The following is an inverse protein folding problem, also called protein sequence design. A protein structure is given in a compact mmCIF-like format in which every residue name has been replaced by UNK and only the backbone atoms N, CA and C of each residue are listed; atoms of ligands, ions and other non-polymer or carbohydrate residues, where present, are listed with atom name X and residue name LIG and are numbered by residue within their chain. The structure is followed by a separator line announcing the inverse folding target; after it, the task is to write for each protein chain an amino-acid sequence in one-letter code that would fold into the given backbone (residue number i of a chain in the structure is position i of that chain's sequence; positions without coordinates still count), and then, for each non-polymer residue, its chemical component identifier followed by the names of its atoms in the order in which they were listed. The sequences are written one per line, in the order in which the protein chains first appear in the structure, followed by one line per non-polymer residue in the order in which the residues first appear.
data_IF_336098226515
#
_entry.id   IF_336098226515
#
_cell.length_a   1.000
_cell.length_b   1.000
_cell.length_c   1.000
_cell.angle_alpha   90.00
_cell.angle_beta   90.00
_cell.angle_gamma   90.00
#
_symmetry.space_group_name_H-M   'P 1'
#
loop_
_entity.id
_entity.type
_entity.pdbx_description
1 polymer ?
#
# COMPACT_ATOMS: atom_id res chain seq x y z
N UNK A 1 -15.85 -5.15 -41.61
CA UNK A 1 -14.30 -4.29 -41.82
C UNK A 1 -14.43 -3.17 -40.72
N UNK A 2 -14.28 -3.08 -39.36
CA UNK A 2 -15.04 -1.97 -38.57
C UNK A 2 -13.66 -2.15 -37.65
N UNK A 3 -13.20 -0.61 -37.53
CA UNK A 3 -11.95 -0.74 -36.33
C UNK A 3 -13.07 -0.66 -34.81
N UNK A 4 -11.96 -0.80 -34.07
CA UNK A 4 -11.51 -0.85 -32.95
C UNK A 4 -11.23 0.35 -32.71
N UNK A 5 -11.86 1.77 -32.17
CA UNK A 5 -11.01 2.90 -32.04
C UNK A 5 -11.09 2.71 -30.00
N UNK A 6 -9.70 2.89 -30.19
CA UNK A 6 -8.84 3.02 -28.53
C UNK A 6 -8.86 4.63 -28.67
N UNK A 7 -9.89 5.00 -27.64
CA UNK A 7 -10.13 6.21 -26.57
C UNK A 7 -10.81 5.45 -25.21
N UNK A 8 -10.81 5.09 -24.42
CA UNK A 8 -11.21 6.09 -22.86
C UNK A 8 -10.25 5.48 -21.85
N UNK A 9 -8.98 6.19 -21.76
CA UNK A 9 -8.66 6.08 -20.46
C UNK A 9 -9.11 7.00 -19.50
N UNK A 10 -10.09 7.54 -19.05
CA UNK A 10 -10.96 8.47 -18.50
C UNK A 10 -10.69 7.96 -17.16
N UNK A 11 -10.50 9.21 -16.35
CA UNK A 11 -9.39 9.32 -14.31
C UNK A 11 -11.20 8.48 -13.99
N UNK A 12 -10.58 7.23 -13.25
CA UNK A 12 -11.24 6.83 -12.57
C UNK A 12 -10.99 7.15 -11.02
N UNK A 13 -12.04 7.98 -10.61
CA UNK A 13 -12.45 8.24 -8.86
C UNK A 13 -12.28 6.72 -7.98
N UNK A 14 -11.18 6.70 -7.76
CA UNK A 14 -11.34 5.00 -6.81
C UNK A 14 -12.28 5.41 -5.23
N UNK A 15 -13.46 5.18 -5.88
CA UNK A 15 -14.94 5.17 -4.45
C UNK A 15 -13.93 4.28 -3.55
N UNK A 16 -12.76 4.93 -2.55
CA UNK A 16 -12.44 4.15 -1.46
C UNK A 16 -13.49 4.34 -0.53
N UNK A 17 -14.91 3.48 -0.29
CA UNK A 17 -15.78 3.24 0.44
C UNK A 17 -15.13 3.22 1.77
N UNK A 18 -14.08 3.74 2.75
CA UNK A 18 -13.56 3.83 3.44
C UNK A 18 -15.02 2.99 4.64
N UNK A 19 -14.79 1.91 5.41
CA UNK A 19 -15.66 1.67 6.32
C UNK A 19 -15.34 2.21 7.45
N UNK A 20 -16.13 2.71 7.80
CA UNK A 20 -15.95 3.42 9.61
C UNK A 20 -15.68 2.60 10.45
N UNK A 21 -14.74 2.51 11.19
CA UNK A 21 -14.51 1.54 12.37
C UNK A 21 -15.15 1.57 13.66
N UNK A 22 -16.43 1.75 13.17
CA UNK A 22 -17.48 1.60 14.23
C UNK A 22 -17.80 0.17 14.54
N UNK A 23 -17.64 -0.75 13.75
CA UNK A 23 -18.09 -2.05 14.41
C UNK A 23 -16.91 -3.41 14.16
N UNK A 24 -16.03 -3.17 15.26
CA UNK A 24 -15.79 -4.31 15.80
C UNK A 24 -16.29 -5.07 17.43
N UNK A 25 -17.63 -6.05 16.08
CA UNK A 25 -18.12 -6.78 18.03
C UNK A 25 -16.72 -7.80 18.49
N UNK A 26 -16.74 -7.47 19.68
CA UNK A 26 -15.78 -8.28 20.74
C UNK A 26 -15.75 -9.87 20.68
N UNK A 27 -14.67 -9.87 19.47
CA UNK A 27 -14.16 -11.17 19.88
C UNK A 27 -13.06 -11.62 20.89
N UNK A 28 -13.15 -12.35 21.49
CA UNK A 28 -12.55 -13.03 22.32
C UNK A 28 -10.81 -13.27 22.18
N UNK A 29 -9.94 -12.26 22.73
CA UNK A 29 -8.33 -11.99 22.52
C UNK A 29 -7.63 -13.35 23.64
N UNK A 30 -7.22 -14.23 22.72
CA UNK A 30 -6.20 -15.01 23.28
C UNK A 30 -5.03 -14.54 23.16
N UNK A 31 -4.00 -14.53 24.11
CA UNK A 31 -2.99 -13.48 23.95
C UNK A 31 -2.00 -14.76 23.69
N UNK A 32 -1.42 -14.59 22.52
CA UNK A 32 0.10 -15.15 21.98
C UNK A 32 0.87 -14.41 22.20
N UNK A 33 2.32 -14.97 23.04
CA UNK A 33 2.90 -13.74 23.41
C UNK A 33 3.74 -13.64 22.66
N UNK A 34 4.35 -11.73 22.38
CA UNK A 34 4.75 -11.46 21.43
C UNK A 34 6.08 -11.16 21.82
N UNK A 35 7.43 -11.54 20.92
CA UNK A 35 8.86 -10.95 21.38
C UNK A 35 9.10 -9.59 20.88
N UNK A 36 9.96 -8.88 21.60
CA UNK A 36 9.79 -7.55 21.93
C UNK A 36 10.73 -7.19 20.82
N UNK A 37 9.90 -5.99 20.98
CA UNK A 37 9.74 -5.01 19.22
C UNK A 37 8.63 -4.02 19.88
N UNK A 38 8.63 -2.66 19.86
CA UNK A 38 7.37 -2.07 19.84
C UNK A 38 6.69 -1.72 18.59
N UNK A 39 5.12 -3.15 18.85
CA UNK A 39 4.13 -3.34 18.30
C UNK A 39 3.28 -1.57 18.38
N UNK A 40 3.56 -0.50 17.31
CA UNK A 40 2.89 0.07 17.06
C UNK A 40 1.06 -0.20 16.77
N UNK A 41 0.19 -0.24 17.48
CA UNK A 41 -1.07 -0.58 17.59
C UNK A 41 -1.74 0.19 16.10
N UNK A 42 -1.40 0.87 15.27
CA UNK A 42 -1.43 1.56 13.95
C UNK A 42 -1.63 0.65 12.83
N UNK A 43 -0.05 -0.34 12.93
CA UNK A 43 0.37 -1.40 12.12
C UNK A 43 -0.50 -2.24 12.48
N UNK A 44 -0.39 -2.83 13.44
CA UNK A 44 -1.47 -4.13 13.78
C UNK A 44 -2.63 -3.74 13.04
N UNK A 45 -3.56 -2.68 12.95
CA UNK A 45 -4.88 -2.14 12.74
C UNK A 45 -4.55 -2.17 10.94
N UNK A 46 -3.23 -1.90 10.48
CA UNK A 46 -3.31 -2.15 9.11
C UNK A 46 -2.89 -3.09 8.41
N UNK A 47 -2.30 -3.56 9.73
CA UNK A 47 -1.36 -5.47 9.23
C UNK A 47 -2.66 -6.19 8.81
N UNK A 48 -3.75 -6.16 10.44
CA UNK A 48 -4.87 -6.86 10.07
C UNK A 48 -6.00 -6.62 9.29
N UNK A 49 -5.59 -5.57 8.81
CA UNK A 49 -6.98 -5.35 7.51
C UNK A 49 -6.24 -5.54 6.36
N UNK A 50 -5.05 -5.70 5.86
CA UNK A 50 -4.51 -5.97 4.94
C UNK A 50 -4.91 -7.36 4.65
N UNK A 51 -4.25 -8.42 6.15
CA UNK A 51 -5.00 -9.85 5.75
C UNK A 51 -6.19 -9.89 5.49
N UNK A 52 -7.44 -9.20 5.92
CA UNK A 52 -8.90 -9.56 5.76
C UNK A 52 -8.71 -9.10 4.05
N UNK A 53 -8.26 -7.70 4.14
CA UNK A 53 -8.86 -7.17 1.94
C UNK A 53 -8.02 -8.81 1.25
N UNK A 54 -6.60 -9.41 1.59
CA UNK A 54 -6.26 -10.61 0.79
C UNK A 54 -7.20 -11.70 1.12
N UNK A 55 -7.69 -11.83 1.98
CA UNK A 55 -9.01 -13.07 2.22
C UNK A 55 -10.22 -12.96 1.65
N UNK A 56 -10.41 -11.88 1.51
CA UNK A 56 -11.55 -11.43 0.53
C UNK A 56 -11.48 -11.53 -0.98
N UNK A 57 -9.97 -11.53 -1.37
CA UNK A 57 -10.03 -11.31 -3.08
C UNK A 57 -9.22 -12.98 -2.48
N UNK A 58 -9.14 -13.79 -1.99
CA UNK A 58 -9.10 -15.10 -2.09
C UNK A 58 -7.67 -15.60 -2.17
N UNK A 59 -7.18 -14.74 -1.47
CA UNK A 59 -5.22 -14.79 -1.25
C UNK A 59 -5.12 -15.27 -0.21
N UNK A 60 -4.09 -16.28 -0.27
CA UNK A 60 -3.18 -16.76 1.47
C UNK A 60 -1.87 -15.83 1.61
N UNK A 61 -1.52 -15.75 2.50
CA UNK A 61 -0.58 -15.17 3.21
C UNK A 61 0.20 -15.96 4.51
N UNK A 62 1.54 -16.10 3.54
CA UNK A 62 2.32 -17.20 4.62
C UNK A 62 3.72 -16.50 4.91
N UNK A 63 3.76 -16.68 5.95
CA UNK A 63 5.45 -16.13 6.64
C UNK A 63 6.40 -17.68 6.02
N UNK A 64 7.86 -17.03 5.27
CA UNK A 64 8.73 -17.98 4.99
C UNK A 64 9.82 -17.31 5.16
N UNK A 65 10.85 -18.24 5.18
CA UNK A 65 12.60 -17.38 4.64
C UNK A 65 13.11 -17.13 3.14
N UNK A 66 12.88 -15.77 3.16
CA UNK A 66 13.22 -15.17 1.73
C UNK A 66 14.52 -15.19 1.90
N UNK A 67 15.40 -14.97 3.18
CA UNK A 67 17.15 -14.62 3.17
C UNK A 67 16.91 -13.30 3.31
N UNK A 68 17.85 -12.81 3.27
CA UNK A 68 18.13 -11.29 3.92
C UNK A 68 17.63 -10.06 2.82
N UNK A 69 17.43 -10.31 2.11
CA UNK A 69 17.14 -9.29 1.25
C UNK A 69 15.54 -9.17 0.36
N UNK A 70 15.21 -9.85 0.52
CA UNK A 70 13.79 -10.04 0.26
C UNK A 70 12.39 -10.08 1.21
N UNK A 71 12.01 -8.86 1.43
CA UNK A 71 10.61 -8.55 2.28
C UNK A 71 9.35 -9.75 1.76
N UNK A 72 9.10 -9.58 0.50
CA UNK A 72 7.94 -10.33 0.37
C UNK A 72 7.94 -11.12 -1.23
N UNK A 73 7.23 -11.93 -1.76
CA UNK A 73 6.93 -12.02 -3.01
C UNK A 73 5.18 -12.41 -3.40
N UNK A 74 4.93 -12.07 -4.58
CA UNK A 74 3.37 -12.71 -5.10
C UNK A 74 3.47 -14.29 -6.05
N UNK A 75 2.94 -14.78 -5.56
CA UNK A 75 3.10 -16.08 -6.15
C UNK A 75 2.14 -16.39 -7.03
N UNK A 76 1.61 -15.82 -8.03
CA UNK A 76 0.63 -15.40 -9.08
C UNK A 76 -0.17 -16.90 -9.67
N UNK A 77 0.45 -17.76 -9.95
CA UNK A 77 -0.50 -19.04 -9.90
C UNK A 77 -0.52 -19.92 -8.60
N UNK A 78 -0.61 -19.38 -7.71
CA UNK A 78 -0.56 -20.13 -6.69
C UNK A 78 -1.92 -19.04 -5.45
N UNK A 79 -2.19 -17.79 -6.11
CA UNK A 79 -2.85 -17.09 -4.88
C UNK A 79 -2.40 -16.61 -4.23
N UNK A 80 -0.82 -16.17 -3.75
CA UNK A 80 -0.52 -16.38 -2.60
C UNK A 80 0.55 -15.50 -2.56
N UNK A 81 0.58 -14.42 -1.20
CA UNK A 81 1.54 -13.82 -0.88
C UNK A 81 2.51 -14.30 -0.07
N UNK A 82 3.96 -14.94 -0.13
CA UNK A 82 4.91 -14.89 0.88
C UNK A 82 5.71 -13.88 1.51
N UNK A 83 5.53 -13.28 3.04
CA UNK A 83 6.43 -11.98 3.31
C UNK A 83 7.17 -12.78 4.22
N UNK A 84 8.44 -11.71 4.43
CA UNK A 84 10.07 -12.77 5.07
C UNK A 84 9.44 -12.75 6.88
N UNK A 85 9.59 -13.33 7.00
CA UNK A 85 9.12 -13.91 8.83
C UNK A 85 10.07 -13.11 9.65
N UNK A 86 11.99 -12.61 9.70
CA UNK A 86 12.45 -11.74 9.79
C UNK A 86 11.78 -10.41 10.32
N UNK A 87 11.17 -9.76 9.16
CA UNK A 87 10.65 -8.31 9.47
C UNK A 87 9.37 -8.04 10.88
N UNK A 88 9.31 -6.70 10.92
CA UNK A 88 8.53 -6.06 11.90
C UNK A 88 7.36 -5.57 11.24
N UNK A 89 6.69 -5.23 11.97
CA UNK A 89 5.38 -4.69 11.52
C UNK A 89 5.32 -3.70 10.64
N UNK A 90 6.30 -2.66 10.91
CA UNK A 90 6.82 -0.99 10.22
C UNK A 90 7.53 -1.70 8.95
N UNK A 91 7.60 -3.12 8.18
CA UNK A 91 8.41 -3.42 7.28
C UNK A 91 6.93 -4.35 6.57
N UNK A 92 6.36 -5.36 7.38
CA UNK A 92 5.32 -6.24 6.91
C UNK A 92 4.30 -5.13 6.51
N UNK A 93 3.59 -4.45 6.60
CA UNK A 93 2.70 -3.84 6.46
C UNK A 93 2.67 -3.23 5.18
N UNK A 94 3.86 -2.26 4.39
CA UNK A 94 4.42 -1.92 3.49
C UNK A 94 4.33 -2.56 2.49
N UNK A 95 5.13 -3.72 2.74
CA UNK A 95 5.65 -5.26 2.42
C UNK A 95 4.23 -6.03 1.54
N UNK A 96 3.23 -6.27 2.31
CA UNK A 96 2.03 -6.95 2.10
C UNK A 96 1.37 -6.06 1.48
N UNK A 97 1.23 -4.87 1.35
CA UNK A 97 0.48 -3.88 0.45
C UNK A 97 1.02 -3.56 -0.74
N UNK A 98 2.45 -3.65 -0.96
CA UNK A 98 3.06 -3.84 -2.15
C UNK A 98 2.77 -5.34 -2.49
N UNK A 99 2.96 -6.42 -2.39
CA UNK A 99 2.75 -7.42 -2.67
C UNK A 99 1.58 -7.41 -3.33
N UNK A 100 0.48 -7.15 -2.65
CA UNK A 100 -1.34 -6.93 -3.02
C UNK A 100 -1.68 -6.45 -3.85
N UNK A 101 -0.48 -5.51 -4.64
CA UNK A 101 -0.88 -4.21 -5.43
C UNK A 101 -0.44 -4.81 -6.48
N UNK A 102 0.07 -6.49 -6.71
CA UNK A 102 1.03 -7.28 -7.37
C UNK A 102 -0.04 -7.83 -7.90
N UNK A 103 -1.15 -8.48 -7.29
CA UNK A 103 -2.19 -9.11 -7.49
C UNK A 103 -3.45 -8.58 -8.33
N UNK A 104 -3.75 -7.30 -7.93
CA UNK A 104 -4.50 -6.24 -8.11
C UNK A 104 -4.17 -5.97 -9.82
N UNK A 105 -3.08 -5.87 -9.94
CA UNK A 105 -2.49 -5.74 -11.73
C UNK A 105 -2.46 -6.83 -12.28
N UNK A 106 -2.25 -8.32 -11.65
CA UNK A 106 -1.88 -8.98 -12.18
C UNK A 106 -0.88 -9.64 -12.73
N UNK A 107 0.24 -8.81 -12.13
CA UNK A 107 1.45 -9.03 -12.38
C UNK A 107 2.14 -10.46 -12.88
N UNK A 108 3.03 -10.83 -13.86
CA UNK A 108 3.53 -11.96 -14.13
C UNK A 108 5.05 -11.33 -14.16
N UNK A 109 5.54 -10.52 -14.29
CA UNK A 109 7.26 -10.32 -13.98
C UNK A 109 7.41 -8.96 -13.50
N UNK A 110 8.19 -8.47 -12.65
CA UNK A 110 8.60 -8.03 -11.70
C UNK A 110 9.15 -6.76 -12.81
N UNK A 111 8.91 -5.56 -13.39
CA UNK A 111 9.39 -4.96 -14.24
C UNK A 111 9.65 -3.53 -13.04
N UNK A 112 10.77 -2.62 -13.70
CA UNK A 112 10.92 -1.18 -13.36
C UNK A 112 9.17 -0.54 -12.69
N UNK A 113 8.62 -0.54 -13.57
CA UNK A 113 7.33 -0.04 -14.15
C UNK A 113 5.97 -0.97 -12.98
N UNK A 114 5.88 -1.92 -13.10
CA UNK A 114 5.53 -2.89 -12.14
C UNK A 114 5.76 -2.65 -10.91
N UNK A 115 6.75 -2.60 -10.38
CA UNK A 115 7.62 -2.18 -9.12
C UNK A 115 6.83 -1.04 -8.49
N UNK A 116 7.22 -0.13 -9.47
CA UNK A 116 7.22 1.21 -9.14
C UNK A 116 5.68 1.66 -8.65
N UNK A 117 4.84 0.94 -10.03
CA UNK A 117 3.28 1.22 -9.82
C UNK A 117 2.45 0.19 -8.69
N UNK A 118 3.11 -0.56 -7.77
CA UNK A 118 3.26 -1.79 -6.80
C UNK A 118 3.36 -0.95 -5.75
N UNK A 119 4.12 0.06 -5.59
CA UNK A 119 4.57 0.92 -4.41
C UNK A 119 3.37 2.22 -4.53
N UNK A 120 3.64 2.85 -5.17
CA UNK A 120 2.30 3.66 -5.91
C UNK A 120 0.96 3.35 -5.09
N UNK A 121 0.60 2.08 -5.63
CA UNK A 121 -0.85 1.42 -4.83
C UNK A 121 -0.47 1.46 -3.73
N UNK A 122 0.40 0.59 -2.95
CA UNK A 122 0.21 0.36 -1.83
C UNK A 122 0.46 1.84 -0.83
N UNK A 123 1.36 2.91 -1.46
CA UNK A 123 1.20 3.71 -0.49
C UNK A 123 -0.28 5.04 -0.61
N UNK A 124 -1.03 4.41 -1.91
CA UNK A 124 -2.33 5.04 -1.65
C UNK A 124 -3.66 4.08 -0.71
N UNK A 125 -3.05 3.39 -0.53
CA UNK A 125 -3.68 2.53 0.35
C UNK A 125 -3.74 2.58 2.03
N UNK A 126 -2.52 2.63 2.20
CA UNK A 126 -1.82 3.09 3.29
C UNK A 126 -1.72 4.34 4.13
N UNK A 127 -1.64 5.17 2.92
CA UNK A 127 -1.48 7.29 3.69
C UNK A 127 -2.56 7.85 2.73
N UNK A 128 -3.14 8.74 3.86
CA UNK A 128 -4.54 9.40 3.47
C UNK A 128 -3.62 10.60 3.43
N UNK A 129 -3.96 11.70 2.73
CA UNK A 129 -3.83 13.10 2.47
C UNK A 129 -3.83 13.47 3.25
N UNK A 130 -4.60 13.65 4.48
CA UNK A 130 -4.89 14.18 5.66
C UNK A 130 -3.62 13.57 6.55
N UNK A 131 -3.55 12.77 6.74
CA UNK A 131 -2.47 12.16 7.30
C UNK A 131 -0.87 12.24 7.22
N UNK A 132 -0.82 12.14 5.81
CA UNK A 132 0.46 13.19 5.24
C UNK A 132 0.58 13.90 5.69
N UNK A 133 -0.53 14.87 5.16
CA UNK A 133 -0.14 17.12 5.59
C UNK A 133 -0.72 17.06 7.31
N UNK A 134 -0.70 15.62 7.86
CA UNK A 134 -0.41 16.41 9.61
C UNK A 134 0.49 16.19 9.89
N UNK A 135 1.88 14.73 9.19
CA UNK A 135 3.04 14.49 9.81
C UNK A 135 3.68 15.41 9.30
N UNK A 136 3.69 16.24 7.67
CA UNK A 136 4.46 17.25 7.10
C UNK A 136 4.63 18.59 7.73
N UNK A 137 3.04 18.32 8.69
CA UNK A 137 3.09 20.06 9.48
C UNK A 137 4.01 20.18 11.04
N UNK A 138 4.07 18.48 11.58
CA UNK A 138 4.64 18.01 12.71
C UNK A 138 6.44 18.10 12.57
N UNK A 139 6.82 17.83 11.33
CA UNK A 139 7.72 16.95 11.09
C UNK A 139 8.58 17.97 10.03
N UNK A 140 7.96 18.40 9.10
CA UNK A 140 8.31 19.09 8.19
C UNK A 140 8.63 18.16 6.63
N UNK A 141 9.18 18.69 6.18
CA UNK A 141 9.29 18.04 4.23
C UNK A 141 10.48 16.87 3.98
N UNK A 142 11.13 16.46 5.56
CA UNK A 142 11.73 15.12 5.51
C UNK A 142 10.94 13.63 5.26
N UNK A 143 11.76 12.99 3.92
CA UNK A 143 10.65 11.82 3.81
C UNK A 143 11.14 11.14 5.25
N UNK A 144 12.28 10.64 6.07
CA UNK A 144 12.66 9.99 7.36
C UNK A 144 11.97 9.91 8.28
N UNK A 145 11.19 11.29 8.53
CA UNK A 145 11.28 11.83 9.49
C UNK A 145 9.15 12.14 9.61
N UNK A 146 8.96 12.21 8.35
CA UNK A 146 7.74 11.86 7.85
C UNK A 146 7.37 10.09 7.99
N UNK A 147 8.04 9.13 7.17
CA UNK A 147 8.04 7.93 7.80
C UNK A 147 7.94 7.75 9.46
N UNK A 148 8.84 8.59 9.77
CA UNK A 148 9.02 7.85 10.98
C UNK A 148 7.38 8.34 12.01
N UNK A 149 7.08 9.43 11.35
CA UNK A 149 5.55 9.58 12.31
C UNK A 149 4.72 8.93 11.47
N UNK A 150 4.62 8.72 10.60
CA UNK A 150 3.84 7.90 9.93
C UNK A 150 3.43 6.38 10.55
N UNK A 151 4.70 6.00 11.07
CA UNK A 151 4.88 4.73 11.81
C UNK A 151 4.93 3.92 9.91
N UNK A 152 5.60 4.43 8.94
CA UNK A 152 5.56 3.50 7.91
C UNK A 152 7.14 3.55 7.38
N UNK A 153 7.80 3.23 6.05
CA UNK A 153 8.76 2.62 5.67
C UNK A 153 8.95 4.56 4.71
N UNK A 154 10.58 4.80 4.73
CA UNK A 154 10.95 5.50 3.82
C UNK A 154 10.37 5.69 2.25
N UNK A 155 10.86 4.56 1.83
CA UNK A 155 10.32 3.83 0.44
C UNK A 155 8.15 4.44 0.21
N UNK A 156 7.76 3.71 1.19
CA UNK A 156 6.22 4.25 0.83
C UNK A 156 5.87 5.76 0.84
N UNK A 157 6.54 6.68 1.16
CA UNK A 157 6.39 7.92 1.59
C UNK A 157 7.04 8.27 0.32
N UNK A 158 7.99 8.09 -0.37
CA UNK A 158 8.62 8.76 -1.56
C UNK A 158 7.58 7.99 -3.00
N UNK A 159 7.19 6.86 -2.61
CA UNK A 159 5.98 6.43 -3.71
C UNK A 159 4.64 7.14 -3.57
N UNK A 160 4.19 7.83 -2.69
CA UNK A 160 2.90 8.76 -1.77
C UNK A 160 3.36 10.05 -2.98
N UNK A 161 4.55 10.57 -2.67
CA UNK A 161 4.86 11.98 -3.16
C UNK A 161 5.04 11.94 -4.51
N UNK A 162 5.61 10.41 -5.11
CA UNK A 162 5.13 10.26 -6.68
C UNK A 162 4.11 10.03 -7.00
N UNK A 163 3.08 9.27 -6.33
CA UNK A 163 1.73 9.37 -7.26
C UNK A 163 0.88 11.02 -7.05
N UNK A 164 1.70 11.08 -5.44
CA UNK A 164 0.60 12.50 -5.72
C UNK A 164 0.91 13.64 -7.00
N UNK A 165 1.89 13.59 -6.80
CA UNK A 165 2.27 15.04 -8.08
C UNK A 165 1.98 14.52 -9.51
N UNK A 166 2.04 13.20 -9.74
CA UNK A 166 1.12 13.15 -11.10
C UNK A 166 -0.15 13.26 -11.18
N UNK A 167 -1.13 13.02 -9.45
CA UNK A 167 -2.52 13.20 -10.03
C UNK A 167 -2.91 14.32 -9.84
N UNK A 168 -1.83 15.47 -9.32
CA UNK A 168 -1.89 16.60 -9.23
C UNK A 168 -1.75 17.16 -10.58
N UNK A 169 -0.55 16.61 -11.04
CA UNK A 169 -0.90 17.34 -12.45
C UNK A 169 -1.72 17.34 -13.70
N UNK A 170 -2.35 15.92 -13.55
CA UNK A 170 -3.89 15.31 -14.08
C UNK A 170 -5.08 16.27 -13.30
N UNK A 171 -4.75 16.80 -12.06
CA UNK A 171 -5.88 17.62 -12.09
C UNK A 171 -5.82 19.07 -12.28
N UNK A 172 -5.04 19.91 -12.57
CA UNK A 172 -5.06 20.91 -13.65
C UNK A 172 -5.82 21.21 -14.84
N UNK A 173 -6.59 22.02 -14.78
CA UNK A 173 -7.18 22.57 -15.57
C UNK A 173 -6.41 22.63 -16.68
N UNK A 174 -6.15 22.46 -17.87
CA UNK A 174 -5.97 23.12 -19.43
C UNK A 174 -5.32 24.62 -19.39
N UNK A 175 -5.16 25.22 -18.82
CA UNK A 175 -5.33 27.23 -18.67
C UNK A 175 -4.45 27.05 -19.99
N UNK A 176 -3.53 26.49 -20.53
CA UNK A 176 -2.95 26.45 -21.56
C UNK A 176 -3.20 26.79 -22.72
N UNK A 177 -3.91 27.07 -23.12
CA UNK A 177 -4.80 28.26 -24.69
C UNK A 177 -4.70 29.23 -24.72
N UNK A 178 -4.07 29.93 -24.19
CA UNK A 178 -4.63 31.78 -24.32
C UNK A 178 -4.26 32.11 -25.51
N UNK A 179 -4.75 32.42 -26.92
CA UNK A 179 -4.46 32.95 -27.90
C UNK A 179 -6.02 33.91 -28.19
#
# INVERSE_FOLDING_TARGET
MTLLDIRSVGGGLYNLRRVSLASLGRVGRRRTETPAGHDSAVNEQRFAWLLDLCADDGLTVEYVDLGPRRHGQYLRRHRRIELNRNLNLRQLVPGLGHEYAHHVYNDGCSTTFAERRAWEYAAQLLIAPEEYAAAERIVGHSVQAIALELDLTPVLVEAWRRWWRTASLANQPDDAWGA
#
